data_IF_979640193518
#
_entry.id   IF_979640193518
#
_cell.length_a   1.000
_cell.length_b   1.000
_cell.length_c   1.000
_cell.angle_alpha   90.00
_cell.angle_beta   90.00
_cell.angle_gamma   90.00
#
_symmetry.space_group_name_H-M   'P 1'
#
loop_
_entity.id
_entity.type
_entity.pdbx_description
1 polymer ?
#
# COMPACT_ATOMS: atom_id res chain seq x y z
N UNK A 1 -11.64 27.76 4.37
CA UNK A 1 -11.24 28.79 5.80
C UNK A 1 -9.60 28.96 5.04
N UNK A 2 -9.59 30.07 5.46
CA UNK A 2 -7.56 30.19 5.55
C UNK A 2 -7.39 30.97 6.84
N UNK A 3 -6.82 29.53 7.60
CA UNK A 3 -6.65 30.22 8.85
C UNK A 3 -5.31 30.78 9.37
N UNK A 4 -4.23 30.33 8.83
CA UNK A 4 -3.20 31.62 8.42
C UNK A 4 -3.11 32.78 8.48
N UNK A 5 -4.11 32.88 7.03
CA UNK A 5 -3.88 34.28 6.76
C UNK A 5 -4.87 35.42 7.41
N UNK A 6 -5.43 34.60 8.07
CA UNK A 6 -7.20 34.82 9.15
C UNK A 6 -5.72 35.48 10.46
N UNK A 7 -5.49 34.74 10.67
CA UNK A 7 -4.25 34.95 12.12
C UNK A 7 -3.14 36.36 11.53
N UNK A 8 -2.66 36.54 10.76
CA UNK A 8 -1.62 37.02 9.77
C UNK A 8 -2.09 38.52 9.79
N UNK A 9 -3.37 38.45 9.38
CA UNK A 9 -4.28 39.73 9.41
C UNK A 9 -4.93 40.60 10.60
N UNK A 10 -5.17 39.35 11.80
CA UNK A 10 -6.04 39.98 12.76
C UNK A 10 -5.08 40.89 13.62
N UNK A 11 -3.30 40.94 13.71
CA UNK A 11 -2.49 41.44 14.49
C UNK A 11 -1.91 40.26 15.01
N UNK A 12 -0.66 39.90 15.79
CA UNK A 12 -0.30 38.57 16.58
C UNK A 12 -0.33 38.50 17.48
N UNK A 13 -2.11 38.23 17.65
CA UNK A 13 -2.65 37.88 18.89
C UNK A 13 -1.45 36.25 19.04
N UNK A 14 -1.61 36.17 20.67
CA UNK A 14 -1.10 34.86 21.30
C UNK A 14 -0.86 33.66 20.51
N UNK A 15 0.85 33.47 20.40
CA UNK A 15 1.12 32.31 19.66
C UNK A 15 1.39 31.10 20.37
N UNK A 16 0.61 31.36 21.47
CA UNK A 16 -0.25 29.87 22.28
C UNK A 16 -1.38 29.32 21.87
N UNK A 17 -2.40 30.62 21.53
CA UNK A 17 -3.59 29.92 21.06
C UNK A 17 -3.66 30.20 19.54
N UNK A 18 -2.55 30.39 18.67
CA UNK A 18 -2.28 30.24 17.03
C UNK A 18 -1.95 28.25 17.04
N UNK A 19 -1.57 27.98 17.88
CA UNK A 19 -0.72 26.57 18.36
C UNK A 19 -1.73 25.57 18.40
N UNK A 20 -2.89 26.17 19.62
CA UNK A 20 -3.92 25.34 20.34
C UNK A 20 -4.83 25.19 19.09
N UNK A 21 -5.65 26.29 18.23
CA UNK A 21 -6.76 26.19 17.44
C UNK A 21 -6.25 25.09 16.03
N UNK A 22 -4.49 25.65 15.85
CA UNK A 22 -4.09 24.56 14.46
C UNK A 22 -4.27 22.97 15.41
N UNK A 23 -3.46 22.77 16.18
CA UNK A 23 -3.86 21.40 16.68
C UNK A 23 -4.93 20.70 16.25
N UNK A 24 -5.97 21.62 16.83
CA UNK A 24 -7.63 21.73 16.89
C UNK A 24 -7.94 21.20 15.40
N UNK A 25 -7.43 22.08 14.42
CA UNK A 25 -7.41 21.82 13.33
C UNK A 25 -7.14 20.20 12.47
N UNK A 26 -5.58 20.28 13.43
CA UNK A 26 -5.03 18.93 12.76
C UNK A 26 -5.77 17.84 13.07
N UNK A 27 -6.12 18.00 14.21
CA UNK A 27 -7.47 16.92 14.88
C UNK A 27 -8.54 16.70 14.04
N UNK A 28 -9.16 17.72 13.96
CA UNK A 28 -10.48 17.43 13.08
C UNK A 28 -10.00 16.89 11.35
N UNK A 29 -9.35 16.86 10.74
CA UNK A 29 -8.76 16.94 9.46
C UNK A 29 -8.06 15.32 9.47
N UNK A 30 -7.79 14.76 10.54
CA UNK A 30 -7.44 13.39 10.75
C UNK A 30 -8.37 12.13 11.05
N UNK A 31 -9.25 13.10 12.09
CA UNK A 31 -9.79 12.33 13.12
C UNK A 31 -10.86 12.71 13.35
N UNK A 32 -11.11 13.95 13.20
CA UNK A 32 -12.89 14.39 13.53
C UNK A 32 -13.72 14.45 11.92
N UNK A 33 -14.89 15.06 12.81
CA UNK A 33 -15.45 15.29 11.32
C UNK A 33 -15.42 15.88 10.06
N UNK A 34 -14.32 17.00 10.13
CA UNK A 34 -13.86 17.18 8.67
C UNK A 34 -14.66 18.53 8.80
N UNK A 35 -15.19 19.38 9.87
CA UNK A 35 -15.74 20.93 9.47
C UNK A 35 -14.92 21.72 8.79
N UNK A 36 -13.56 21.48 8.77
CA UNK A 36 -12.53 21.80 7.74
C UNK A 36 -13.41 21.71 6.53
N UNK A 37 -13.53 21.02 5.98
CA UNK A 37 -13.90 20.65 4.70
C UNK A 37 -15.50 20.97 4.03
N UNK A 38 -16.28 21.29 5.25
CA UNK A 38 -17.95 21.00 5.14
C UNK A 38 -18.26 19.89 5.49
N UNK A 39 -17.59 18.85 6.42
CA UNK A 39 -18.27 17.56 6.68
C UNK A 39 -18.51 16.30 5.97
N UNK A 40 -17.52 16.70 4.82
CA UNK A 40 -16.74 15.78 3.71
C UNK A 40 -15.57 15.66 2.64
N UNK A 41 -15.38 14.31 2.72
CA UNK A 41 -14.24 14.54 2.75
C UNK A 41 -13.54 14.64 1.41
N UNK A 42 -12.66 15.56 1.21
CA UNK A 42 -12.23 16.03 -0.01
C UNK A 42 -11.43 14.94 -0.52
N UNK A 43 -11.12 13.98 -0.09
CA UNK A 43 -9.85 13.64 -0.94
C UNK A 43 -10.78 12.04 -1.48
N UNK A 44 -10.44 11.85 -2.33
CA UNK A 44 -11.29 10.49 -3.24
C UNK A 44 -9.74 9.91 -2.42
N UNK A 45 -10.37 8.39 -2.72
CA UNK A 45 -9.73 6.91 -2.81
C UNK A 45 -8.97 7.03 -4.16
N UNK A 46 -7.61 7.59 -4.28
CA UNK A 46 -6.79 7.11 -5.08
C UNK A 46 -6.00 5.65 -4.92
N UNK A 47 -6.10 5.00 -5.94
CA UNK A 47 -4.93 3.71 -6.32
C UNK A 47 -3.15 4.17 -6.10
N UNK A 48 -2.89 3.76 -5.03
CA UNK A 48 -1.72 4.10 -5.19
C UNK A 48 -1.14 3.18 -5.61
N UNK A 49 -0.04 3.27 -6.70
CA UNK A 49 1.65 2.60 -6.60
C UNK A 49 2.40 3.43 -6.24
N UNK A 50 2.90 2.47 -5.18
CA UNK A 50 4.28 2.19 -4.74
C UNK A 50 5.79 2.36 -5.66
N UNK A 51 6.89 3.20 -5.84
CA UNK A 51 7.37 3.20 -7.00
C UNK A 51 7.28 3.58 -8.12
N UNK A 52 8.29 3.46 -8.92
CA UNK A 52 8.15 4.46 -10.26
C UNK A 52 7.59 3.66 -11.36
N UNK A 53 7.99 1.89 -10.99
CA UNK A 53 7.23 1.03 -12.24
C UNK A 53 6.27 0.01 -11.50
N UNK A 54 5.63 -0.08 -12.62
CA UNK A 54 4.49 -1.04 -12.15
C UNK A 54 4.91 -2.49 -12.14
N UNK A 55 4.61 -3.43 -11.05
CA UNK A 55 4.97 -5.18 -11.14
C UNK A 55 3.96 -5.34 -12.07
N UNK A 56 4.89 -6.80 -12.88
CA UNK A 56 3.96 -7.57 -13.83
C UNK A 56 4.24 -9.10 -13.45
N UNK A 57 3.76 -9.77 -13.39
CA UNK A 57 3.82 -11.27 -13.26
C UNK A 57 3.85 -11.53 -14.74
N UNK A 58 4.76 -12.56 -15.16
CA UNK A 58 4.90 -13.25 -16.48
C UNK A 58 4.58 -14.72 -16.51
N UNK A 59 5.21 -15.38 -15.48
CA UNK A 59 5.09 -16.72 -15.37
C UNK A 59 5.34 -17.18 -14.37
N UNK A 60 4.65 -18.64 -13.58
CA UNK A 60 4.23 -18.45 -12.53
C UNK A 60 4.57 -20.46 -12.67
N UNK A 61 6.30 -20.97 -12.20
CA UNK A 61 6.10 -22.12 -11.93
C UNK A 61 6.68 -22.75 -10.62
N UNK A 62 5.69 -23.99 -10.60
CA UNK A 62 5.85 -24.86 -9.46
C UNK A 62 6.93 -25.95 -9.49
N UNK A 63 7.92 -25.91 -8.80
CA UNK A 63 9.10 -27.06 -8.77
C UNK A 63 9.36 -27.61 -7.45
N UNK A 64 8.95 -28.57 -7.09
CA UNK A 64 9.70 -29.16 -5.60
C UNK A 64 9.55 -28.64 -4.30
N UNK A 65 8.18 -28.71 -3.80
CA UNK A 65 7.58 -27.41 -3.06
C UNK A 65 8.06 -25.92 -3.41
N UNK A 66 8.01 -25.41 -4.18
CA UNK A 66 8.65 -23.93 -4.22
C UNK A 66 7.92 -23.20 -5.40
N UNK A 67 7.09 -22.51 -5.00
CA UNK A 67 6.74 -21.42 -6.29
C UNK A 67 7.56 -20.51 -6.55
N UNK A 68 8.06 -20.29 -8.15
CA UNK A 68 8.88 -19.43 -8.72
C UNK A 68 7.94 -18.36 -9.76
N UNK A 69 8.09 -17.35 -9.34
CA UNK A 69 6.89 -16.37 -9.78
C UNK A 69 7.79 -15.39 -10.44
N UNK A 70 7.93 -15.06 -12.00
CA UNK A 70 8.98 -14.50 -12.87
C UNK A 70 7.79 -13.22 -13.46
N UNK A 71 8.48 -12.02 -13.17
CA UNK A 71 7.56 -10.77 -13.95
C UNK A 71 8.56 -10.02 -13.72
N UNK A 72 8.19 -8.28 -13.11
CA UNK A 72 9.23 -7.55 -14.13
C UNK A 72 9.09 -6.65 -12.69
N UNK A 73 9.50 -5.77 -12.46
CA UNK A 73 10.02 -5.15 -11.09
C UNK A 73 9.80 -5.68 -10.18
N UNK A 74 9.97 -6.65 -9.53
CA UNK A 74 9.75 -6.97 -8.09
C UNK A 74 10.80 -6.17 -6.98
N UNK A 75 10.32 -6.04 -6.14
CA UNK A 75 10.96 -5.07 -4.96
C UNK A 75 11.25 -6.19 -3.71
N UNK A 76 11.79 -5.74 -2.82
CA UNK A 76 12.25 -6.67 -1.44
C UNK A 76 10.98 -6.62 -0.74
N UNK A 77 9.92 -6.08 -1.05
CA UNK A 77 8.63 -5.51 -0.03
C UNK A 77 7.64 -6.34 -1.47
N UNK A 78 8.01 -6.84 -2.39
CA UNK A 78 7.01 -7.79 -3.05
C UNK A 78 6.63 -9.44 -2.30
N UNK A 79 5.57 -9.90 -1.95
CA UNK A 79 4.91 -10.77 -1.73
C UNK A 79 4.38 -11.32 -2.28
N UNK A 80 4.36 -12.75 -2.44
CA UNK A 80 3.12 -13.92 -2.94
C UNK A 80 2.45 -14.15 -2.30
N UNK A 81 0.75 -14.40 -3.06
CA UNK A 81 -0.01 -14.12 -2.21
C UNK A 81 -1.03 -14.69 -2.46
N UNK A 82 -1.31 -16.78 -1.66
CA UNK A 82 -1.95 -17.76 -2.01
C UNK A 82 -3.52 -17.17 -1.66
N UNK A 83 -5.01 -17.22 -2.30
CA UNK A 83 -5.97 -16.60 -2.23
C UNK A 83 -6.08 -15.49 -1.02
N UNK A 84 -5.36 -14.40 -1.17
CA UNK A 84 -5.45 -13.48 -0.78
C UNK A 84 -4.23 -13.50 1.49
N UNK A 85 -4.13 -14.27 0.88
CA UNK A 85 -2.91 -14.54 2.21
C UNK A 85 -1.51 -14.51 1.67
N UNK A 86 -1.11 -13.39 2.20
CA UNK A 86 0.39 -13.65 1.77
C UNK A 86 1.82 -14.89 2.56
N UNK A 87 2.18 -15.28 1.64
CA UNK A 87 3.34 -15.91 2.01
C UNK A 87 4.90 -15.54 2.17
N UNK A 88 5.74 -16.18 3.33
CA UNK A 88 6.56 -16.31 2.88
C UNK A 88 7.76 -16.06 1.64
N UNK A 89 7.93 -14.98 1.32
CA UNK A 89 8.59 -15.16 -0.06
C UNK A 89 10.04 -14.51 0.22
N UNK A 90 11.11 -14.74 -0.73
CA UNK A 90 12.40 -14.78 -0.97
C UNK A 90 12.25 -13.91 -1.84
N UNK A 91 12.89 -12.76 -1.72
CA UNK A 91 13.33 -12.23 -3.04
C UNK A 91 14.66 -12.11 -3.49
N UNK A 92 15.15 -12.87 -4.67
CA UNK A 92 15.83 -13.43 -5.63
C UNK A 92 16.77 -11.73 -6.74
N UNK A 93 16.05 -11.17 -7.39
CA UNK A 93 16.07 -10.16 -8.14
C UNK A 93 14.95 -9.51 -8.29
N UNK A 94 14.89 -8.56 -9.54
CA UNK A 94 13.78 -7.76 -10.23
C UNK A 94 12.84 -8.52 -10.97
N UNK A 95 13.20 -9.86 -11.34
CA UNK A 95 12.20 -10.58 -12.23
C UNK A 95 12.32 -12.09 -11.43
N UNK A 96 12.53 -12.24 -10.30
CA UNK A 96 12.73 -13.19 -9.73
C UNK A 96 12.34 -13.22 -8.23
N UNK A 97 10.31 -13.62 -8.05
CA UNK A 97 10.87 -14.31 -6.29
C UNK A 97 9.86 -15.45 -6.36
N UNK A 98 10.58 -16.11 -4.79
CA UNK A 98 10.24 -17.79 -4.72
C UNK A 98 9.79 -17.51 -3.21
N UNK A 99 8.32 -18.04 -3.29
CA UNK A 99 7.72 -18.69 -1.90
C UNK A 99 8.20 -20.23 -1.91
N UNK A 100 9.13 -20.89 -0.75
CA UNK A 100 9.62 -22.15 -0.29
C UNK A 100 8.47 -23.02 0.43
N UNK A 101 8.57 -24.22 0.64
CA UNK A 101 7.28 -25.38 1.44
C UNK A 101 5.79 -24.96 1.22
N UNK A 102 5.45 -25.05 -0.31
CA UNK A 102 4.07 -24.51 -0.46
C UNK A 102 3.11 -26.05 -0.62
N UNK A 103 2.43 -26.58 -0.26
CA UNK A 103 2.11 -27.93 -0.53
C UNK A 103 1.37 -27.48 -2.02
N UNK A 104 1.40 -28.64 -2.70
CA UNK A 104 0.87 -28.40 -4.28
C UNK A 104 -0.73 -28.12 -4.63
N UNK A 105 -1.30 -29.24 -3.14
CA UNK A 105 -2.45 -28.80 -3.45
C UNK A 105 -3.47 -27.62 -2.73
N UNK A 106 -2.54 -26.41 -2.54
CA UNK A 106 -2.67 -24.94 -2.18
C UNK A 106 -2.24 -24.59 -3.53
N UNK A 107 -1.61 -24.91 -4.53
CA UNK A 107 -1.34 -24.05 -5.58
C UNK A 107 -2.15 -24.35 -6.43
N UNK A 108 -2.41 -25.62 -6.99
CA UNK A 108 -4.09 -26.23 -8.30
C UNK A 108 -5.65 -25.18 -8.29
N UNK A 109 -5.14 -25.16 -6.79
CA UNK A 109 -7.03 -24.75 -6.80
C UNK A 109 -6.81 -22.85 -6.19
N UNK A 110 -5.90 -22.13 -6.50
CA UNK A 110 -5.64 -21.27 -5.38
C UNK A 110 -5.41 -19.85 -6.26
N UNK A 111 -5.75 -18.70 -6.65
CA UNK A 111 -5.40 -17.68 -7.18
C UNK A 111 -3.87 -17.10 -6.80
N UNK A 112 -3.04 -16.82 -7.55
CA UNK A 112 -1.56 -16.22 -6.89
C UNK A 112 -1.55 -14.94 -7.64
N UNK A 113 -1.44 -14.06 -6.30
CA UNK A 113 -1.35 -13.11 -6.99
C UNK A 113 0.41 -12.34 -6.14
N UNK A 114 1.01 -10.88 -6.70
CA UNK A 114 1.81 -10.42 -5.78
C UNK A 114 1.24 -9.24 -5.28
N UNK A 115 1.50 -8.80 -3.93
CA UNK A 115 1.52 -7.66 -3.40
C UNK A 115 2.89 -7.23 -2.85
N UNK A 116 3.10 -5.96 -3.17
CA UNK A 116 3.51 -4.62 -2.44
C UNK A 116 2.97 -4.92 -0.77
N UNK A 117 4.38 -5.24 0.37
CA UNK A 117 3.33 -4.95 1.51
C UNK A 117 4.63 -4.23 2.38
N UNK A 118 4.03 -2.75 2.91
CA UNK A 118 5.12 -2.33 3.71
C UNK A 118 5.54 -2.66 4.90
N UNK A 119 6.60 -2.25 5.81
CA UNK A 119 7.29 -2.88 6.85
C UNK A 119 6.55 -3.02 7.92
N UNK A 120 5.47 -2.23 7.98
CA UNK A 120 4.27 -1.92 8.80
C UNK A 120 3.38 -3.36 8.26
N UNK A 121 3.24 -4.48 7.24
CA UNK A 121 2.59 -5.39 6.62
C UNK A 121 1.29 -4.92 6.29
N UNK A 122 1.08 -3.52 5.99
CA UNK A 122 -0.23 -2.92 4.83
C UNK A 122 -0.02 -3.28 3.79
N UNK A 123 -0.67 -3.49 2.92
CA UNK A 123 -0.63 -3.91 1.71
C UNK A 123 -0.63 -2.95 0.70
N UNK A 124 -0.16 -2.27 -0.12
CA UNK A 124 0.40 -0.54 -0.61
C UNK A 124 -0.13 -1.05 -1.83
N UNK A 125 -0.12 -2.20 -2.44
CA UNK A 125 -0.24 -2.12 -3.76
C UNK A 125 -0.95 -3.82 -4.11
N UNK A 126 -1.40 -3.98 -5.15
CA UNK A 126 -1.47 -5.15 -5.69
C UNK A 126 -1.68 -5.63 -6.89
N UNK A 127 -0.82 -6.75 -7.86
CA UNK A 127 -1.02 -6.91 -9.06
C UNK A 127 -1.51 -8.34 -8.65
N UNK A 128 -2.48 -9.05 -10.20
CA UNK A 128 -2.94 -9.76 -10.50
C UNK A 128 -2.20 -10.80 -11.51
N UNK A 129 -1.31 -11.39 -11.41
CA UNK A 129 -1.34 -12.20 -12.82
C UNK A 129 -1.83 -13.85 -12.70
N UNK A 130 -2.01 -13.88 -13.95
CA UNK A 130 -3.39 -14.93 -14.46
C UNK A 130 -2.02 -16.06 -14.67
N UNK A 131 -2.45 -17.25 -14.22
CA UNK A 131 -1.60 -18.14 -14.62
C UNK A 131 -2.30 -18.56 -15.82
N UNK A 132 -1.08 -18.55 -17.11
CA UNK A 132 -1.74 -19.57 -18.36
C UNK A 132 -1.36 -20.49 -18.37
N UNK A 133 -2.49 -21.58 -18.10
CA UNK A 133 -1.97 -23.03 -18.47
C UNK A 133 -1.37 -23.48 -20.18
#
# INVERSE_FOLDING_TARGET
MRFHQNYLNGGMEDEETYLADMKALEYDILYGDREVYGGENPYQTTDLQMGIDPITIDDIVYNDSNILVYGENFTPYSRICLDGKAVETTFVWPELIIAKNIPEKKVTDADITVWQIGRDKIPLGESAGTSHK
#
